data_IF_855864643939
#
_entry.id   IF_855864643939
#
_cell.length_a   1.000
_cell.length_b   1.000
_cell.length_c   1.000
_cell.angle_alpha   90.00
_cell.angle_beta   90.00
_cell.angle_gamma   90.00
#
_symmetry.space_group_name_H-M   'P 1'
#
loop_
_entity.id
_entity.type
_entity.pdbx_description
1 polymer ?
#
# COMPACT_ATOMS: atom_id res chain seq x y z
N UNK A 1 30.05 2.27 61.06
CA UNK A 1 29.13 1.58 60.20
C UNK A 1 28.68 2.39 58.91
N UNK A 2 28.99 1.12 57.91
CA UNK A 2 29.00 1.40 56.51
C UNK A 2 28.17 1.39 55.46
N UNK A 3 27.37 2.77 55.37
CA UNK A 3 26.35 2.78 54.46
C UNK A 3 26.37 2.05 52.81
N UNK A 4 25.69 0.90 52.63
CA UNK A 4 25.51 0.29 51.56
C UNK A 4 25.14 1.05 50.56
N UNK A 5 25.81 1.62 49.46
CA UNK A 5 25.39 2.34 48.82
C UNK A 5 24.32 1.48 48.01
N UNK A 6 22.75 1.24 47.48
CA UNK A 6 22.53 0.56 46.55
C UNK A 6 22.58 0.81 44.99
N UNK A 7 23.71 0.06 44.77
CA UNK A 7 24.19 -0.09 43.62
C UNK A 7 23.43 0.89 42.00
N UNK A 8 24.34 1.52 41.86
CA UNK A 8 24.00 2.27 40.43
C UNK A 8 23.77 1.76 39.46
N UNK A 9 23.84 0.62 39.27
CA UNK A 9 23.15 -0.67 38.08
C UNK A 9 21.78 -1.03 38.16
N UNK A 10 21.29 -0.49 39.98
CA UNK A 10 19.52 -1.36 40.27
C UNK A 10 18.97 -0.32 39.86
N UNK A 11 19.76 1.34 39.80
CA UNK A 11 18.99 2.47 39.92
C UNK A 11 18.62 2.78 38.53
N UNK A 12 19.82 2.07 37.56
CA UNK A 12 19.78 2.56 36.15
C UNK A 12 19.21 1.39 35.84
N UNK A 13 18.86 -0.01 36.12
CA UNK A 13 17.85 -0.74 35.79
C UNK A 13 16.28 -0.70 36.30
N UNK A 14 15.93 -0.10 36.88
CA UNK A 14 14.83 0.87 36.96
C UNK A 14 14.48 2.14 36.28
N UNK A 15 15.17 2.87 36.22
CA UNK A 15 15.02 4.15 35.38
C UNK A 15 14.73 3.45 33.97
N UNK A 16 15.51 2.54 33.49
CA UNK A 16 15.39 1.98 31.81
C UNK A 16 13.94 1.31 31.79
N UNK A 17 13.68 0.34 32.77
CA UNK A 17 12.42 -0.06 33.02
C UNK A 17 10.90 1.06 33.00
N UNK A 18 10.91 2.36 33.44
CA UNK A 18 10.27 3.45 33.56
C UNK A 18 10.18 3.86 32.23
N UNK A 19 11.40 4.02 31.62
CA UNK A 19 11.43 4.73 30.02
C UNK A 19 10.70 3.58 29.04
N UNK A 20 10.46 2.10 29.35
CA UNK A 20 10.03 1.16 28.63
C UNK A 20 8.68 1.44 28.67
N UNK A 21 7.79 1.94 30.17
CA UNK A 21 6.82 2.48 30.19
C UNK A 21 6.31 3.66 29.43
N UNK A 22 7.03 4.53 29.36
CA UNK A 22 6.17 5.31 28.20
C UNK A 22 5.66 5.67 26.92
N UNK A 23 5.43 4.21 26.37
CA UNK A 23 4.77 4.62 25.36
C UNK A 23 3.43 5.24 25.13
N UNK A 24 2.95 6.37 24.34
CA UNK A 24 1.87 6.61 24.28
C UNK A 24 0.93 5.40 24.36
N UNK A 25 0.52 5.27 25.34
CA UNK A 25 -1.05 4.28 25.75
C UNK A 25 -1.88 5.06 25.74
N UNK A 26 -2.68 5.50 24.66
CA UNK A 26 -3.72 5.75 24.43
C UNK A 26 -4.43 4.91 24.34
N UNK A 27 -5.32 4.49 25.20
CA UNK A 27 -6.02 3.96 25.75
C UNK A 27 -6.71 3.10 24.62
N UNK A 28 -6.42 1.05 24.29
CA UNK A 28 -7.23 0.83 23.03
C UNK A 28 -8.82 0.69 23.20
N UNK A 29 -9.04 1.17 24.33
CA UNK A 29 -10.56 1.30 24.48
C UNK A 29 -10.96 3.03 24.48
N UNK A 30 -10.34 3.77 24.69
CA UNK A 30 -10.41 5.32 24.43
C UNK A 30 -10.49 5.50 23.00
N UNK A 31 -9.35 5.23 21.83
CA UNK A 31 -8.79 4.99 21.00
C UNK A 31 -10.05 4.14 20.02
N UNK A 32 -10.93 3.42 20.56
CA UNK A 32 -11.89 2.14 20.01
C UNK A 32 -13.28 3.04 20.47
N UNK A 33 -13.29 3.88 20.96
CA UNK A 33 -14.92 4.60 21.79
C UNK A 33 -14.73 6.00 20.60
N UNK A 34 -13.47 6.53 20.38
CA UNK A 34 -13.64 7.92 19.94
C UNK A 34 -13.68 7.12 18.02
N UNK A 35 -13.31 6.07 18.04
CA UNK A 35 -13.20 6.12 16.44
C UNK A 35 -15.26 5.15 16.28
N UNK A 36 -15.60 4.76 17.37
CA UNK A 36 -16.65 4.37 17.44
C UNK A 36 -17.83 5.47 17.64
N UNK A 37 -17.53 6.63 17.96
CA UNK A 37 -18.48 7.79 18.41
C UNK A 37 -18.09 8.31 17.15
N UNK A 38 -17.32 8.25 15.76
CA UNK A 38 -17.13 8.74 14.71
C UNK A 38 -17.86 8.00 13.85
N UNK A 39 -17.77 6.39 13.82
CA UNK A 39 -18.70 6.15 13.20
C UNK A 39 -20.11 6.59 12.75
N UNK A 40 -20.84 6.97 13.71
CA UNK A 40 -22.08 7.57 13.52
C UNK A 40 -22.32 9.10 12.95
N UNK A 41 -21.39 9.55 13.63
CA UNK A 41 -20.84 11.24 12.86
C UNK A 41 -20.78 10.92 11.38
N UNK A 42 -19.88 9.57 10.74
CA UNK A 42 -19.66 9.29 9.44
C UNK A 42 -19.98 8.52 8.60
N UNK A 43 -21.49 8.07 9.45
CA UNK A 43 -22.63 7.13 8.65
C UNK A 43 -22.51 7.31 7.10
N UNK A 44 -23.02 8.47 6.65
CA UNK A 44 -23.28 8.87 5.36
C UNK A 44 -21.90 8.48 4.38
N UNK A 45 -20.89 8.79 5.05
CA UNK A 45 -19.56 8.72 4.67
C UNK A 45 -19.01 6.88 4.33
N UNK A 46 -19.21 6.31 5.09
CA UNK A 46 -19.60 4.47 5.74
C UNK A 46 -20.47 4.35 4.40
N UNK A 47 -21.61 4.51 4.39
CA UNK A 47 -22.41 4.27 3.24
C UNK A 47 -22.17 4.37 2.29
N UNK A 48 -21.70 5.42 1.81
CA UNK A 48 -21.18 6.14 0.34
C UNK A 48 -19.90 5.12 0.44
N UNK A 49 -18.91 5.47 1.09
CA UNK A 49 -17.41 4.41 0.67
C UNK A 49 -17.72 2.93 0.74
N UNK A 50 -18.56 2.19 1.62
CA UNK A 50 -18.85 0.55 1.32
C UNK A 50 -19.57 0.51 0.03
N UNK A 51 -20.42 1.04 -0.06
CA UNK A 51 -21.09 0.96 -2.50
C UNK A 51 -19.94 1.26 -2.79
N UNK A 52 -19.29 2.08 -3.44
CA UNK A 52 -18.71 3.03 -3.92
C UNK A 52 -17.62 1.53 -4.05
N UNK A 53 -17.20 1.53 -2.82
CA UNK A 53 -15.60 0.70 -2.57
C UNK A 53 -15.92 -0.81 -2.97
N UNK A 54 -17.18 -1.10 -3.06
CA UNK A 54 -18.03 -2.88 -3.41
C UNK A 54 -16.67 -3.26 -4.94
N UNK A 55 -16.06 -3.27 -5.88
CA UNK A 55 -14.96 -3.07 -6.64
C UNK A 55 -13.62 -4.10 -5.63
N UNK A 56 -13.30 -3.01 -5.24
CA UNK A 56 -12.16 -2.93 -3.97
C UNK A 56 -12.61 -4.35 -3.08
N UNK A 57 -13.49 -5.01 -3.07
CA UNK A 57 -13.61 -5.99 -1.91
C UNK A 57 -13.91 -6.96 -2.59
N UNK A 58 -14.25 -6.83 -3.96
CA UNK A 58 -14.07 -7.98 -4.91
C UNK A 58 -13.01 -8.38 -5.00
N UNK A 59 -11.89 -6.98 -5.30
CA UNK A 59 -10.58 -7.56 -5.35
C UNK A 59 -9.61 -7.79 -4.56
N UNK A 60 -10.39 -7.58 -3.48
CA UNK A 60 -9.85 -8.81 -2.12
C UNK A 60 -9.69 -9.68 -2.20
N UNK A 61 -11.05 -10.20 -2.48
CA UNK A 61 -11.98 -11.53 -2.53
C UNK A 61 -11.55 -12.44 -3.46
N UNK A 62 -10.99 -11.73 -4.57
CA UNK A 62 -10.59 -12.82 -5.70
C UNK A 62 -9.01 -12.78 -6.00
N UNK A 63 -8.53 -12.30 -4.83
CA UNK A 63 -6.82 -12.67 -4.64
C UNK A 63 -6.60 -13.77 -4.26
N UNK A 64 -6.46 -15.08 -4.86
CA UNK A 64 -5.67 -15.94 -4.16
C UNK A 64 -4.31 -16.32 -4.23
N UNK A 65 -3.21 -15.99 -3.44
CA UNK A 65 -1.87 -16.09 -3.69
C UNK A 65 -1.13 -15.71 -2.39
N UNK A 66 0.36 -15.69 -2.28
CA UNK A 66 1.20 -15.24 -1.33
C UNK A 66 1.56 -13.77 -1.24
N UNK A 67 1.10 -13.09 -2.41
CA UNK A 67 1.22 -11.52 -2.65
C UNK A 67 -0.06 -10.97 -3.65
N UNK A 68 -0.51 -10.12 -2.93
CA UNK A 68 -2.18 -9.62 -2.85
C UNK A 68 -1.70 -7.84 -3.12
N UNK A 69 -1.80 -7.72 -4.17
CA UNK A 69 -1.52 -6.11 -4.94
C UNK A 69 -2.63 -5.46 -5.32
N UNK A 70 -3.99 -6.88 -5.81
CA UNK A 70 -4.82 -6.42 -6.44
C UNK A 70 -5.66 -5.61 -6.15
N UNK A 71 -5.98 -5.94 -4.69
CA UNK A 71 -6.93 -4.69 -3.68
C UNK A 71 -6.25 -3.27 -4.05
N UNK A 72 -4.73 -3.35 -3.69
CA UNK A 72 -4.07 -2.22 -3.06
C UNK A 72 -4.42 -0.44 -4.61
N UNK A 73 -3.88 -1.71 -5.89
CA UNK A 73 -4.35 -0.72 -6.97
C UNK A 73 -5.72 -0.63 -7.35
N UNK A 74 -6.78 -1.42 -7.22
CA UNK A 74 -7.98 -0.72 -7.14
C UNK A 74 -8.48 -0.12 -5.88
N UNK A 75 -8.32 -0.56 -4.84
CA UNK A 75 -8.67 0.59 -3.92
C UNK A 75 -8.28 1.84 -3.76
N UNK A 76 -6.73 1.98 -3.73
CA UNK A 76 -6.50 3.08 -4.35
C UNK A 76 -7.00 4.30 -5.64
N UNK A 77 -7.01 3.60 -6.76
CA UNK A 77 -7.94 3.96 -7.69
C UNK A 77 -9.41 4.59 -7.28
N UNK A 78 -9.95 3.26 -6.91
CA UNK A 78 -11.33 3.78 -6.70
C UNK A 78 -11.49 4.81 -5.48
N UNK A 79 -10.98 4.56 -4.16
CA UNK A 79 -10.98 5.72 -3.79
C UNK A 79 -10.53 7.02 -3.83
N UNK A 80 -9.26 7.25 -4.90
CA UNK A 80 -9.04 9.19 -5.91
C UNK A 80 -10.06 8.80 -6.31
N UNK A 81 -10.50 7.82 -7.13
CA UNK A 81 -12.40 8.36 -7.84
C UNK A 81 -13.75 9.15 -7.13
N UNK A 82 -13.40 8.74 -5.73
CA UNK A 82 -14.68 8.57 -5.07
C UNK A 82 -14.76 9.78 -4.11
N UNK A 83 -13.52 10.25 -3.93
CA UNK A 83 -12.86 11.96 -3.24
C UNK A 83 -13.78 13.17 -3.43
N UNK A 84 -13.95 13.08 -4.74
CA UNK A 84 -15.01 14.20 -4.96
C UNK A 84 -16.06 14.35 -3.91
N UNK A 85 -16.60 13.18 -4.76
CA UNK A 85 -18.02 12.78 -3.95
C UNK A 85 -17.59 12.84 -2.42
N UNK A 86 -16.95 12.10 -1.87
CA UNK A 86 -16.34 12.76 -0.48
C UNK A 86 -16.26 13.85 0.27
N UNK A 87 -15.76 14.95 -0.86
CA UNK A 87 -16.00 16.60 -0.30
C UNK A 87 -17.01 17.02 -0.61
N UNK A 88 -18.13 16.82 -1.18
CA UNK A 88 -19.60 17.12 -1.49
C UNK A 88 -20.41 16.69 -0.51
N UNK A 89 -20.04 15.67 -0.07
CA UNK A 89 -20.53 14.73 1.03
C UNK A 89 -20.28 15.64 2.30
N UNK A 90 -19.04 15.58 2.46
CA UNK A 90 -18.13 16.38 3.79
C UNK A 90 -18.59 17.85 4.12
N UNK A 91 -18.87 18.70 3.06
CA UNK A 91 -18.64 20.14 3.16
C UNK A 91 -20.18 21.17 2.52
N UNK A 92 -21.01 19.64 1.82
CA UNK A 92 -22.24 20.07 1.23
C UNK A 92 -23.40 19.90 2.58
N UNK A 93 -24.58 18.87 2.63
CA UNK A 93 -25.32 18.02 3.40
C UNK A 93 -24.86 17.22 3.52
N UNK A 94 -24.46 16.99 5.00
CA UNK A 94 -24.20 15.19 5.67
C UNK A 94 -25.19 14.52 6.39
N UNK A 95 -25.93 14.26 5.62
CA UNK A 95 -27.17 13.09 5.71
C UNK A 95 -26.80 12.20 4.84
N UNK A 96 -27.96 11.26 5.79
CA UNK A 96 -28.10 9.80 5.04
C UNK A 96 -28.75 9.89 3.75
N UNK A 97 -29.67 10.60 3.35
CA UNK A 97 -30.66 10.49 2.32
C UNK A 97 -29.57 11.09 1.33
N UNK A 98 -28.76 12.30 1.75
CA UNK A 98 -27.89 12.67 0.85
C UNK A 98 -26.69 11.70 -0.06
N UNK A 99 -26.63 10.92 0.86
CA UNK A 99 -25.72 10.12 0.60
C UNK A 99 -26.11 8.58 -0.36
N UNK A 100 -27.77 8.19 -0.07
CA UNK A 100 -28.01 7.07 -0.92
C UNK A 100 -28.65 7.96 -2.41
N UNK A 101 -28.89 9.20 -2.12
CA UNK A 101 -29.20 10.01 -3.40
C UNK A 101 -28.25 9.80 -4.15
N UNK A 102 -26.84 10.13 -3.81
CA UNK A 102 -25.61 10.17 -4.36
C UNK A 102 -25.26 8.73 -5.36
N UNK A 103 -25.85 7.95 -4.28
CA UNK A 103 -25.61 6.21 -4.55
C UNK A 103 -26.83 5.57 -6.06
N UNK A 104 -27.71 6.42 -5.69
CA UNK A 104 -29.17 6.44 -6.75
C UNK A 104 -28.20 6.79 -8.37
N UNK A 105 -27.75 7.75 -8.51
CA UNK A 105 -26.91 8.34 -9.52
C UNK A 105 -26.38 7.79 -10.49
N UNK A 106 -26.76 7.04 -11.41
CA UNK A 106 -25.63 6.15 -12.33
C UNK A 106 -24.35 7.03 -12.72
N UNK A 107 -24.33 8.18 -12.57
CA UNK A 107 -22.83 8.75 -12.81
C UNK A 107 -22.07 8.72 -11.63
N UNK A 108 -22.13 8.89 -10.75
CA UNK A 108 -21.33 8.16 -9.59
C UNK A 108 -20.64 6.94 -9.28
N UNK A 109 -21.81 6.33 -9.55
CA UNK A 109 -21.29 4.84 -9.36
C UNK A 109 -20.63 4.67 -11.02
N UNK A 110 -21.29 5.13 -12.43
CA UNK A 110 -20.02 4.64 -12.76
C UNK A 110 -18.82 5.44 -13.18
N UNK A 111 -18.34 6.23 -12.72
CA UNK A 111 -17.67 6.92 -12.27
C UNK A 111 -16.71 6.07 -10.97
N UNK A 112 -17.04 5.81 -9.94
CA UNK A 112 -16.57 5.54 -9.08
C UNK A 112 -15.50 3.69 -9.82
N UNK A 113 -16.34 2.72 -10.39
CA UNK A 113 -16.63 1.88 -10.86
C UNK A 113 -15.20 1.95 -11.70
N UNK A 114 -15.94 2.88 -12.63
CA UNK A 114 -14.56 3.36 -13.77
C UNK A 114 -13.06 3.68 -12.99
N UNK A 115 -12.93 4.17 -12.07
CA UNK A 115 -11.66 4.24 -11.55
C UNK A 115 -11.67 2.77 -10.67
N UNK A 116 -12.41 2.26 -10.54
CA UNK A 116 -11.66 0.40 -9.58
C UNK A 116 -11.12 -0.18 -10.67
N UNK A 117 -11.84 -0.35 -11.96
CA UNK A 117 -11.80 -0.73 -13.51
C UNK A 117 -10.58 -0.66 -14.01
N UNK A 118 -9.97 0.73 -13.77
CA UNK A 118 -8.43 1.28 -14.28
C UNK A 118 -7.85 0.82 -13.32
N UNK A 119 -8.12 0.75 -11.89
CA UNK A 119 -7.08 0.29 -10.87
C UNK A 119 -6.60 -2.04 -11.36
N UNK A 120 -7.53 -2.30 -12.00
CA UNK A 120 -7.44 -3.66 -12.56
C UNK A 120 -6.39 -3.73 -13.55
N UNK A 121 -7.21 -2.99 -14.68
CA UNK A 121 -6.32 -1.84 -15.98
C UNK A 121 -4.87 -2.50 -15.21
N UNK A 122 -4.61 -1.21 -14.81
CA UNK A 122 -3.31 -1.09 -13.30
C UNK A 122 -2.76 -2.56 -13.66
N UNK A 123 -3.14 -3.58 -12.54
CA UNK A 123 -2.81 -4.36 -12.05
C UNK A 123 -2.26 -5.63 -12.78
N UNK A 124 -3.14 -5.93 -14.18
CA UNK A 124 -2.50 -6.46 -15.30
C UNK A 124 -1.57 -5.90 -16.19
N UNK A 125 -1.10 -4.73 -16.63
CA UNK A 125 -0.09 -4.55 -17.34
C UNK A 125 0.77 -4.28 -16.25
N UNK A 126 0.63 -4.07 -15.10
CA UNK A 126 2.25 -4.23 -14.29
C UNK A 126 3.21 -5.04 -14.53
N UNK A 127 2.82 -6.54 -14.90
CA UNK A 127 3.51 -7.80 -14.58
C UNK A 127 4.12 -7.60 -16.43
N UNK A 128 3.78 -7.49 -17.36
CA UNK A 128 4.61 -7.41 -19.01
C UNK A 128 5.50 -6.30 -18.89
N UNK A 129 4.67 -4.93 -18.14
CA UNK A 129 5.87 -3.82 -18.20
C UNK A 129 7.16 -4.17 -17.38
N UNK A 130 6.97 -4.38 -16.67
CA UNK A 130 8.28 -4.59 -15.49
C UNK A 130 9.06 -5.85 -16.34
N UNK A 131 8.38 -7.07 -16.85
CA UNK A 131 9.08 -8.39 -17.94
C UNK A 131 9.55 -7.78 -18.66
N UNK A 132 9.34 -6.32 -19.71
CA UNK A 132 9.62 -5.79 -20.88
C UNK A 132 11.17 -4.86 -20.20
N UNK A 133 10.86 -3.99 -18.96
CA UNK A 133 12.11 -3.04 -18.38
C UNK A 133 13.38 -4.11 -18.18
N UNK A 134 12.73 -5.42 -17.61
CA UNK A 134 14.02 -6.18 -17.09
C UNK A 134 14.47 -6.83 -18.37
N UNK A 135 13.66 -7.16 -19.70
CA UNK A 135 14.69 -8.08 -20.82
C UNK A 135 15.28 -6.76 -21.43
N UNK A 136 14.74 -5.33 -21.69
CA UNK A 136 15.97 -4.19 -22.14
C UNK A 136 17.13 -4.13 -21.71
N UNK A 137 17.21 -4.25 -20.10
CA UNK A 137 18.14 -4.37 -19.55
C UNK A 137 19.19 -5.20 -19.37
N UNK A 138 18.63 -6.78 -19.59
CA UNK A 138 19.15 -7.78 -19.66
C UNK A 138 20.32 -7.94 -20.95
N UNK A 139 19.55 -7.08 -22.04
CA UNK A 139 19.70 -7.00 -23.38
C UNK A 139 21.13 -6.47 -23.31
N UNK A 140 20.71 -5.58 -22.88
CA UNK A 140 22.38 -4.32 -22.63
C UNK A 140 23.13 -5.29 -22.01
N UNK A 141 22.93 -5.75 -20.84
CA UNK A 141 24.13 -6.25 -19.88
C UNK A 141 24.37 -7.46 -20.55
N UNK A 142 23.83 -8.11 -21.45
CA UNK A 142 24.56 -9.38 -22.61
C UNK A 142 25.36 -8.85 -23.76
N UNK A 143 25.13 -7.57 -24.03
CA UNK A 143 25.73 -6.63 -25.06
C UNK A 143 27.33 -6.36 -24.65
N UNK A 144 27.04 -5.35 -23.19
CA UNK A 144 28.52 -5.30 -22.78
C UNK A 144 29.25 -6.64 -22.33
N UNK A 145 28.79 -7.31 -22.01
CA UNK A 145 29.15 -8.39 -22.17
C UNK A 145 30.23 -9.26 -22.92
N UNK A 146 29.17 -9.09 -24.30
CA UNK A 146 29.79 -10.04 -25.26
C UNK A 146 30.90 -8.87 -25.88
N UNK A 147 30.78 -7.39 -25.86
CA UNK A 147 31.76 -6.49 -26.25
C UNK A 147 33.10 -6.96 -25.63
N UNK A 148 33.55 -6.66 -23.96
CA UNK A 148 34.55 -7.34 -23.44
C UNK A 148 34.75 -8.32 -23.72
N UNK A 149 34.16 -9.82 -23.99
CA UNK A 149 34.45 -10.55 -24.25
C UNK A 149 35.27 -10.87 -25.77
N UNK A 150 34.83 -9.78 -27.19
CA UNK A 150 35.36 -9.57 -27.99
C UNK A 150 36.80 -9.08 -27.93
N UNK A 151 36.44 -7.62 -27.14
CA UNK A 151 37.79 -7.26 -26.51
C UNK A 151 38.97 -7.72 -25.99
N UNK A 152 38.39 -9.03 -25.05
CA UNK A 152 39.82 -9.69 -24.63
C UNK A 152 40.28 -11.30 -25.70
N UNK A 153 38.91 -11.40 -26.46
CA UNK A 153 39.60 -12.19 -27.23
C UNK A 153 40.61 -11.92 -28.27
N UNK A 154 40.33 -10.46 -29.18
CA UNK A 154 41.76 -9.54 -29.13
C UNK A 154 42.86 -9.54 -28.82
N UNK A 155 42.92 -9.23 -28.08
CA UNK A 155 43.99 -8.90 -26.85
C UNK A 155 44.54 -9.90 -26.57
N UNK A 156 43.90 -11.43 -26.38
CA UNK A 156 44.83 -12.66 -25.62
C UNK A 156 44.16 -13.66 -26.44
N UNK A 157 43.78 -13.57 -27.97
CA UNK A 157 43.43 -14.97 -28.60
C UNK A 157 42.31 -15.59 -28.40
N UNK A 158 41.62 -16.79 -29.21
CA UNK A 158 40.53 -17.15 -28.96
C UNK A 158 40.57 -18.41 -27.69
N UNK A 159 41.48 -18.43 -26.75
CA UNK A 159 41.17 -18.90 -25.95
C UNK A 159 40.84 -19.05 -25.10
N UNK A 160 40.36 -17.45 -24.59
CA UNK A 160 39.14 -16.94 -23.74
C UNK A 160 38.14 -17.14 -24.12
N UNK A 161 37.47 -17.52 -25.18
CA UNK A 161 36.24 -17.42 -25.53
C UNK A 161 35.49 -18.62 -25.38
N UNK A 162 36.80 -19.76 -24.74
CA UNK A 162 36.01 -21.04 -24.70
C UNK A 162 35.15 -21.28 -23.43
N UNK A 163 33.66 -21.54 -23.15
CA UNK A 163 33.02 -21.53 -22.09
C UNK A 163 33.19 -22.44 -21.10
N UNK A 164 33.84 -22.43 -20.28
CA UNK A 164 34.56 -23.11 -19.38
C UNK A 164 33.34 -24.33 -18.59
N UNK A 165 33.21 -25.22 -18.96
CA UNK A 165 32.18 -26.15 -17.78
C UNK A 165 31.81 -25.77 -16.74
#
# INVERSE_FOLDING_TARGET
MAAKKKSAVAQAQAAAKAKKGGGVGMNKAAVLMILAALVPFSLPTVILLFFTGLPTLGAWASEKGRHKYAWLCVGGLNFAGVIPYLFTLWFGVHTVDEALNMLSDAGVLLWAYGASGFGWLLYMITPPMVASWLSFTTDRRVASLKSAQKKLVEEWGEEVSRKGG
#
